data_IF_080560946330
#
_entry.id   IF_080560946330
#
_cell.length_a   1.000
_cell.length_b   1.000
_cell.length_c   1.000
_cell.angle_alpha   90.00
_cell.angle_beta   90.00
_cell.angle_gamma   90.00
#
_symmetry.space_group_name_H-M   'P 1'
#
loop_
_entity.id
_entity.type
_entity.pdbx_description
1 polymer ?
#
# COMPACT_ATOMS: atom_id res chain seq x y z
N UNK A 1 -9.54 -4.97 -2.16
CA UNK A 1 -8.21 -4.33 -2.20
C UNK A 1 -7.46 -5.17 -3.20
N UNK A 2 -6.29 -4.68 -3.75
CA UNK A 2 -5.39 -5.49 -4.51
C UNK A 2 -4.10 -4.80 -4.46
N UNK A 3 -3.24 -5.66 -4.54
CA UNK A 3 -1.51 -5.96 -4.09
C UNK A 3 -1.32 -4.96 -5.60
N UNK A 4 -0.09 -4.09 -5.60
CA UNK A 4 0.46 -3.60 -6.33
C UNK A 4 2.36 -3.94 -6.17
N UNK A 5 2.86 -3.35 -7.22
CA UNK A 5 4.22 -3.39 -7.14
C UNK A 5 4.78 -2.05 -7.60
N UNK A 6 5.12 -0.89 -6.70
CA UNK A 6 5.88 0.20 -6.83
C UNK A 6 7.08 0.44 -7.21
N UNK A 7 7.65 0.64 -8.22
CA UNK A 7 9.54 1.09 -8.41
C UNK A 7 9.55 2.47 -8.19
N UNK A 8 9.94 3.34 -7.41
CA UNK A 8 10.28 4.35 -7.31
C UNK A 8 12.08 4.83 -7.72
N UNK A 9 11.92 5.46 -8.91
CA UNK A 9 12.68 5.98 -9.51
C UNK A 9 14.06 6.88 -8.74
N UNK A 10 15.26 6.63 -8.69
CA UNK A 10 16.26 8.00 -8.50
C UNK A 10 16.71 8.39 -9.85
N UNK A 11 16.29 9.28 -10.23
CA UNK A 11 16.88 10.21 -11.35
C UNK A 11 17.99 10.77 -11.48
N UNK A 12 18.35 10.69 -12.39
CA UNK A 12 20.06 10.58 -12.77
C UNK A 12 20.06 12.60 -12.30
N UNK A 13 21.41 13.04 -11.83
CA UNK A 13 21.59 14.48 -11.83
C UNK A 13 22.01 14.87 -13.17
N UNK A 14 21.46 16.01 -13.67
CA UNK A 14 21.42 16.71 -14.79
C UNK A 14 20.73 16.07 -16.01
N UNK A 15 19.24 15.54 -15.63
CA UNK A 15 18.72 15.12 -16.95
C UNK A 15 18.59 16.07 -17.57
N UNK A 16 18.51 15.51 -19.41
CA UNK A 16 18.11 16.71 -20.09
C UNK A 16 16.33 16.45 -20.56
N UNK A 17 15.36 17.92 -20.71
CA UNK A 17 14.34 17.97 -21.00
C UNK A 17 13.73 16.49 -21.60
N UNK A 18 12.23 15.80 -21.02
CA UNK A 18 11.51 15.40 -21.50
C UNK A 18 12.07 13.63 -21.13
N UNK A 19 13.45 13.71 -20.35
CA UNK A 19 13.50 12.11 -20.19
C UNK A 19 12.62 11.26 -19.52
N UNK A 20 11.81 11.73 -18.69
CA UNK A 20 10.77 10.91 -18.10
C UNK A 20 9.51 10.52 -19.49
N UNK A 21 9.73 11.35 -20.33
CA UNK A 21 8.75 11.18 -21.20
C UNK A 21 9.04 10.05 -22.04
N UNK A 22 10.48 10.07 -22.23
CA UNK A 22 10.88 8.78 -23.07
C UNK A 22 10.93 7.96 -22.26
N UNK A 23 11.32 7.55 -20.82
CA UNK A 23 11.08 6.71 -20.43
C UNK A 23 9.80 5.98 -19.86
N UNK A 24 8.73 6.84 -19.74
CA UNK A 24 7.30 6.42 -19.78
C UNK A 24 6.95 5.66 -21.19
N UNK A 25 7.63 6.46 -22.59
CA UNK A 25 7.23 5.58 -23.93
C UNK A 25 8.32 4.21 -24.28
N UNK A 26 9.17 3.98 -24.02
CA UNK A 26 9.78 2.90 -23.90
C UNK A 26 9.22 1.98 -22.91
N UNK A 27 8.52 2.28 -21.80
CA UNK A 27 8.04 0.93 -20.70
C UNK A 27 6.52 0.81 -21.43
N UNK A 28 5.73 1.63 -22.00
CA UNK A 28 4.36 1.15 -22.64
C UNK A 28 4.69 0.61 -24.08
N UNK A 29 6.10 0.35 -24.81
CA UNK A 29 6.22 -0.43 -25.95
C UNK A 29 6.52 -1.94 -24.87
N UNK A 30 6.37 -2.21 -23.66
CA UNK A 30 6.91 -3.34 -23.34
C UNK A 30 6.04 -3.78 -21.88
N UNK A 31 5.63 -3.11 -21.70
CA UNK A 31 4.45 -3.37 -20.35
C UNK A 31 3.81 -2.58 -20.00
N UNK A 32 2.43 -3.01 -19.47
CA UNK A 32 1.10 -1.64 -19.09
C UNK A 32 1.41 -1.73 -17.91
N UNK A 33 2.01 -0.62 -18.48
CA UNK A 33 2.17 0.52 -16.33
C UNK A 33 0.50 1.08 -16.54
N UNK A 34 0.46 0.48 -15.22
CA UNK A 34 -0.90 1.32 -14.27
C UNK A 34 -1.11 2.30 -14.15
N UNK A 35 -0.01 2.91 -13.31
CA UNK A 35 -0.22 3.90 -12.70
C UNK A 35 1.27 4.53 -12.84
N UNK A 36 1.22 6.04 -12.62
CA UNK A 36 2.44 6.92 -12.28
C UNK A 36 2.26 8.05 -11.11
N UNK A 37 3.10 7.97 -10.40
CA UNK A 37 3.16 8.95 -9.51
C UNK A 37 4.57 9.63 -9.44
N UNK A 38 4.77 10.99 -9.99
CA UNK A 38 6.26 11.52 -9.45
C UNK A 38 7.15 10.70 -10.63
N UNK A 39 7.98 10.09 -9.66
CA UNK A 39 9.43 9.13 -9.73
C UNK A 39 8.63 7.35 -9.51
N UNK A 40 7.30 7.50 -9.40
CA UNK A 40 6.82 5.87 -8.90
C UNK A 40 6.36 5.70 -10.04
N UNK A 41 6.69 4.35 -10.56
CA UNK A 41 5.72 3.66 -11.40
C UNK A 41 4.82 2.73 -10.71
N UNK A 42 3.75 2.59 -10.86
CA UNK A 42 3.19 1.60 -10.65
C UNK A 42 2.66 -0.24 -11.85
N UNK A 43 3.10 -1.11 -11.23
CA UNK A 43 2.86 -2.36 -12.32
C UNK A 43 1.57 -2.72 -11.98
N UNK A 44 1.35 -3.80 -13.40
CA UNK A 44 0.02 -4.06 -12.88
C UNK A 44 0.19 -5.75 -12.72
N UNK A 45 1.41 -6.32 -13.16
CA UNK A 45 1.61 -7.50 -12.92
C UNK A 45 3.22 -7.71 -12.17
N UNK A 46 3.75 -8.08 -11.04
CA UNK A 46 4.91 -8.89 -10.44
C UNK A 46 5.41 -9.23 -11.27
N UNK A 47 5.42 -9.76 -12.61
CA UNK A 47 6.15 -10.28 -13.61
C UNK A 47 7.08 -9.35 -14.22
N UNK A 48 6.52 -8.25 -14.72
CA UNK A 48 7.09 -7.17 -14.96
C UNK A 48 8.24 -6.18 -14.36
N UNK A 49 8.45 -6.74 -12.99
CA UNK A 49 9.69 -6.37 -12.72
C UNK A 49 10.78 -6.15 -12.90
N UNK A 50 11.38 -7.74 -12.93
CA UNK A 50 12.83 -7.43 -13.24
C UNK A 50 13.27 -7.23 -14.46
N UNK A 51 12.40 -7.32 -15.80
CA UNK A 51 12.76 -6.49 -17.38
C UNK A 51 12.68 -5.10 -17.07
N UNK A 52 11.59 -4.43 -15.89
CA UNK A 52 11.96 -3.13 -15.70
C UNK A 52 13.21 -2.71 -15.51
N UNK A 53 13.40 -2.89 -13.83
CA UNK A 53 14.55 -2.87 -13.32
C UNK A 53 15.87 -2.85 -14.43
N UNK A 54 15.42 -4.06 -15.25
CA UNK A 54 17.04 -4.22 -15.89
C UNK A 54 17.22 -2.68 -16.94
N UNK A 55 15.61 -2.36 -17.52
CA UNK A 55 15.37 -1.37 -18.38
C UNK A 55 15.56 -0.02 -18.00
N UNK A 56 15.51 0.42 -16.40
CA UNK A 56 15.60 1.51 -16.14
C UNK A 56 17.55 1.63 -15.49
N UNK A 57 17.99 0.26 -15.55
CA UNK A 57 19.39 0.46 -15.42
C UNK A 57 20.56 0.64 -16.17
N UNK A 58 20.07 0.26 -17.52
CA UNK A 58 20.46 0.67 -18.90
C UNK A 58 20.63 2.52 -18.75
N UNK A 59 19.60 2.89 -18.33
CA UNK A 59 19.68 4.36 -18.52
C UNK A 59 19.90 4.90 -17.27
N UNK A 60 20.91 4.30 -16.39
CA UNK A 60 21.59 4.60 -15.29
C UNK A 60 20.87 5.32 -14.58
N UNK A 61 19.32 4.98 -14.35
CA UNK A 61 18.44 4.83 -13.48
C UNK A 61 18.25 4.18 -12.78
N UNK A 62 18.03 4.31 -11.14
CA UNK A 62 18.40 3.32 -9.48
C UNK A 62 16.74 2.85 -9.44
N UNK A 63 16.52 2.11 -8.94
CA UNK A 63 15.18 1.55 -8.62
C UNK A 63 14.96 1.04 -6.95
N UNK A 64 14.20 1.68 -6.26
CA UNK A 64 13.62 0.61 -5.09
C UNK A 64 12.25 0.63 -5.63
N UNK A 65 12.19 -0.99 -4.74
CA UNK A 65 11.04 -1.77 -4.66
C UNK A 65 9.86 -1.26 -3.28
N UNK A 66 8.85 -0.89 -3.77
CA UNK A 66 7.54 -0.30 -2.71
C UNK A 66 6.60 -1.34 -3.09
N UNK A 67 6.15 -2.03 -2.26
CA UNK A 67 5.20 -2.90 -2.07
C UNK A 67 3.75 -1.78 -2.03
N UNK A 68 2.68 -2.22 -2.43
CA UNK A 68 1.45 -1.39 -2.46
C UNK A 68 0.64 -1.85 -2.04
N UNK A 69 -0.65 -1.27 -1.71
CA UNK A 69 -2.39 -1.89 -1.75
C UNK A 69 -3.05 -0.87 -2.60
N UNK A 70 -3.63 -0.87 -3.64
CA UNK A 70 -4.65 -0.47 -3.92
C UNK A 70 -5.46 -0.29 -4.03
N UNK A 71 -6.47 0.11 -3.19
CA UNK A 71 -7.75 0.99 -1.97
C UNK A 71 -8.46 1.12 -3.36
N UNK A 72 -9.63 0.88 -2.85
CA UNK A 72 -10.83 0.54 -3.40
C UNK A 72 -11.10 2.52 -3.39
N UNK A 73 -12.44 2.55 -4.37
CA UNK A 73 -12.91 3.73 -4.52
C UNK A 73 -13.46 4.28 -3.85
N UNK A 74 -14.69 3.41 -3.24
CA UNK A 74 -15.73 3.35 -2.56
C UNK A 74 -15.28 2.56 -0.60
N UNK A 75 -16.01 2.96 0.27
CA UNK A 75 -15.80 1.76 1.97
C UNK A 75 -14.62 2.40 2.20
N UNK A 76 -13.64 4.05 1.63
CA UNK A 76 -12.56 3.89 2.40
C UNK A 76 -12.73 5.16 3.53
N UNK A 77 -12.48 5.05 4.28
CA UNK A 77 -12.87 6.01 5.44
C UNK A 77 -10.96 6.25 6.13
N UNK A 78 -10.70 7.57 5.76
CA UNK A 78 -8.85 7.60 5.90
C UNK A 78 -9.22 8.10 7.99
N UNK A 79 -8.36 7.99 7.91
CA UNK A 79 -7.66 8.45 9.66
C UNK A 79 -7.13 9.73 9.64
N UNK A 80 -6.41 10.05 10.79
CA UNK A 80 -5.91 11.30 11.11
C UNK A 80 -4.80 11.33 10.32
N UNK A 81 -3.83 10.25 10.09
CA UNK A 81 -2.00 10.51 10.09
C UNK A 81 -2.15 9.67 8.34
N UNK A 82 -3.75 9.38 7.60
CA UNK A 82 -3.78 8.74 6.16
C UNK A 82 -2.45 9.80 5.22
N UNK A 83 -2.52 10.61 5.40
CA UNK A 83 -1.77 11.12 4.49
C UNK A 83 -0.49 10.79 4.57
N UNK A 84 0.56 10.67 5.66
CA UNK A 84 1.30 10.21 5.38
C UNK A 84 1.87 8.96 5.02
N UNK A 85 1.21 8.05 4.99
CA UNK A 85 1.35 6.45 4.19
C UNK A 85 0.39 6.27 2.99
N UNK A 86 -0.42 6.80 2.72
CA UNK A 86 -1.18 6.80 1.58
C UNK A 86 -1.05 7.95 0.67
N UNK A 87 -1.15 7.64 -0.93
CA UNK A 87 -1.12 8.76 -2.33
C UNK A 87 -2.02 8.45 -3.23
N UNK A 88 -2.32 9.79 -3.69
CA UNK A 88 -3.49 9.16 -5.06
C UNK A 88 -2.64 10.15 -6.10
N UNK A 89 -3.21 9.21 -7.10
CA UNK A 89 -2.22 9.49 -8.59
C UNK A 89 -3.34 10.61 -8.92
N UNK A 90 -2.56 11.19 -10.30
CA UNK A 90 -3.26 11.87 -11.28
C UNK A 90 -4.31 11.11 -12.13
N UNK A 91 -4.92 9.93 -11.52
CA UNK A 91 -5.62 8.52 -12.32
C UNK A 91 -6.93 8.93 -11.62
N UNK A 92 -7.16 9.00 -9.93
CA UNK A 92 -7.48 9.14 -9.05
C UNK A 92 -7.49 7.85 -7.84
N UNK A 93 -6.39 6.90 -8.32
CA UNK A 93 -6.48 5.70 -7.58
C UNK A 93 -5.29 5.84 -6.42
N UNK A 94 -5.96 5.50 -5.30
CA UNK A 94 -5.27 5.49 -3.93
C UNK A 94 -4.53 4.31 -3.81
N UNK A 95 -3.35 4.51 -3.44
CA UNK A 95 -2.58 3.56 -2.96
C UNK A 95 -1.83 3.79 -1.11
N UNK A 96 -2.14 2.45 -0.80
CA UNK A 96 -1.26 2.42 0.87
C UNK A 96 0.19 2.22 0.60
N UNK A 97 1.47 2.44 1.33
CA UNK A 97 2.68 2.12 1.46
C UNK A 97 2.63 0.50 2.00
N UNK A 98 2.43 -0.24 2.22
CA UNK A 98 3.17 -1.64 2.59
C UNK A 98 4.13 -1.74 3.66
N UNK A 99 5.01 -0.93 3.14
CA UNK A 99 6.86 -0.55 4.11
C UNK A 99 6.66 -0.38 5.23
N UNK A 100 5.29 0.88 4.99
CA UNK A 100 5.10 1.87 6.35
C UNK A 100 3.74 1.47 7.11
N UNK A 101 2.66 0.85 6.34
CA UNK A 101 1.38 0.39 6.86
C UNK A 101 1.18 -1.37 7.17
N UNK A 102 0.90 -1.19 7.99
CA UNK A 102 0.12 -2.95 8.05
C UNK A 102 -1.42 -3.12 8.37
N UNK A 103 -1.98 -3.40 7.33
CA UNK A 103 -3.50 -4.28 7.46
C UNK A 103 -3.81 -4.92 8.20
N UNK A 104 -4.66 -5.55 8.82
CA UNK A 104 -5.20 -6.13 9.90
C UNK A 104 -7.07 -6.43 9.32
N UNK A 105 -7.43 -7.29 10.18
CA UNK A 105 -9.15 -7.28 10.91
C UNK A 105 -9.04 -8.06 12.35
N UNK A 106 -9.77 -7.59 13.10
CA UNK A 106 -9.81 -8.89 14.10
C UNK A 106 -10.86 -9.82 13.87
N UNK A 107 -10.43 -10.72 14.30
CA UNK A 107 -11.33 -11.92 14.53
C UNK A 107 -11.61 -12.55 15.96
N UNK A 108 -13.03 -13.14 16.16
CA UNK A 108 -13.35 -13.73 17.22
C UNK A 108 -12.48 -14.85 18.20
N UNK A 109 -11.39 -14.83 19.26
CA UNK A 109 -10.57 -16.17 19.01
C UNK A 109 -11.27 -16.70 20.47
N UNK A 110 -11.81 -15.94 21.09
CA UNK A 110 -12.93 -16.38 22.65
C UNK A 110 -14.22 -16.15 22.09
N UNK A 111 -15.05 -16.97 22.85
CA UNK A 111 -16.87 -17.21 22.82
C UNK A 111 -17.01 -15.64 23.35
N UNK A 112 -16.19 -14.91 24.15
CA UNK A 112 -16.49 -13.52 24.93
C UNK A 112 -15.75 -12.47 24.40
N UNK A 113 -15.34 -12.34 23.49
CA UNK A 113 -14.58 -11.74 22.49
C UNK A 113 -15.61 -10.57 22.10
N UNK A 114 -14.51 -9.44 22.00
CA UNK A 114 -15.30 -7.87 22.20
C UNK A 114 -14.44 -7.14 21.47
N UNK A 115 -14.64 -7.48 20.00
CA UNK A 115 -14.02 -6.61 19.00
C UNK A 115 -14.29 -5.59 18.97
N UNK A 116 -15.47 -4.66 19.21
CA UNK A 116 -15.87 -3.35 19.19
C UNK A 116 -14.97 -2.18 20.20
N UNK A 117 -14.87 -2.85 21.36
CA UNK A 117 -14.31 -2.12 22.38
C UNK A 117 -12.75 -2.15 22.21
N UNK A 118 -11.97 -3.29 21.10
CA UNK A 118 -10.62 -3.53 21.27
C UNK A 118 -10.57 -2.05 20.16
N UNK A 119 -11.35 -1.96 18.88
CA UNK A 119 -11.59 -1.11 17.96
C UNK A 119 -11.33 -0.09 18.20
N UNK A 120 -11.86 0.74 19.17
CA UNK A 120 -12.21 1.83 20.08
C UNK A 120 -10.54 1.85 21.13
N UNK A 121 -10.41 0.88 21.21
CA UNK A 121 -8.74 1.33 21.86
C UNK A 121 -7.52 1.82 20.79
N UNK A 122 -7.79 1.10 19.66
CA UNK A 122 -6.78 1.57 18.45
C UNK A 122 -7.25 2.79 17.43
N UNK A 123 -8.64 3.21 17.71
CA UNK A 123 -8.97 4.32 16.54
C UNK A 123 -7.62 5.42 16.61
N UNK A 124 -7.59 5.85 17.55
CA UNK A 124 -6.57 6.61 17.47
C UNK A 124 -4.83 6.27 16.40
N UNK A 125 -4.98 5.32 16.52
CA UNK A 125 -3.72 4.84 15.53
C UNK A 125 -4.14 4.62 14.26
N UNK A 126 -5.56 4.11 14.16
CA UNK A 126 -5.77 3.70 13.06
C UNK A 126 -5.67 5.03 11.76
N UNK A 127 -4.68 4.43 10.45
CA UNK A 127 -4.78 5.32 9.68
C UNK A 127 -5.33 5.41 8.63
N UNK A 128 -6.70 4.21 8.14
CA UNK A 128 -7.47 4.02 7.98
C UNK A 128 -8.27 2.75 8.16
N UNK A 129 -9.91 2.81 7.29
CA UNK A 129 -10.44 1.45 7.40
C UNK A 129 -10.70 1.16 6.16
N UNK A 130 -11.08 0.04 5.69
CA UNK A 130 -11.78 -0.15 4.27
C UNK A 130 -13.33 -1.15 4.85
N UNK A 131 -14.24 -1.04 3.86
CA UNK A 131 -15.10 -1.80 4.23
C UNK A 131 -15.37 -2.61 2.31
N UNK A 132 -15.14 -3.52 2.77
CA UNK A 132 -15.13 -4.62 1.69
C UNK A 132 -16.83 -5.10 1.17
N UNK A 133 -17.00 -5.59 -0.32
CA UNK A 133 -18.28 -5.87 -0.81
C UNK A 133 -18.55 -7.56 0.52
N UNK A 134 -19.02 -7.77 0.86
CA UNK A 134 -19.38 -8.86 1.99
C UNK A 134 -19.27 -8.48 3.18
N UNK A 135 -19.22 -7.61 4.11
CA UNK A 135 -19.04 -6.96 5.22
C UNK A 135 -17.68 -7.24 5.61
N UNK A 136 -17.04 -7.33 5.33
CA UNK A 136 -15.34 -7.69 5.93
C UNK A 136 -14.90 -6.13 6.10
N UNK A 137 -14.35 -5.60 7.43
CA UNK A 137 -13.79 -4.66 7.51
C UNK A 137 -12.22 -4.26 7.33
N UNK A 138 -11.48 -3.72 6.75
CA UNK A 138 -9.93 -4.08 7.06
C UNK A 138 -9.60 -2.61 7.89
N UNK A 139 -8.80 -3.10 8.49
CA UNK A 139 -8.23 -1.55 8.90
C UNK A 139 -6.25 -1.50 8.61
N UNK A 140 -6.14 -0.31 8.83
CA UNK A 140 -4.30 -0.18 8.68
C UNK A 140 -4.19 0.74 9.77
N UNK A 141 -2.66 0.05 10.11
CA UNK A 141 -2.01 0.99 11.83
C UNK A 141 -0.51 0.94 11.00
N UNK A 142 -0.03 1.80 11.24
CA UNK A 142 1.66 1.95 11.42
C UNK A 142 2.29 0.50 11.28
N UNK A 143 3.04 -0.21 10.58
CA UNK A 143 3.60 -1.32 10.26
C UNK A 143 4.01 -1.39 12.25
N UNK A 144 5.03 -0.50 12.93
CA UNK A 144 5.36 -0.33 13.90
C UNK A 144 4.95 -0.85 15.17
N UNK A 145 3.58 -0.41 15.34
CA UNK A 145 2.49 -0.76 15.82
C UNK A 145 1.91 -1.92 16.26
N UNK A 146 1.90 -2.82 15.10
CA UNK A 146 1.52 -4.20 15.02
C UNK A 146 1.97 -5.24 16.33
N UNK A 147 2.43 -5.01 16.95
CA UNK A 147 2.38 -5.51 18.64
C UNK A 147 1.79 -4.76 19.31
N UNK A 148 0.90 -3.75 19.24
CA UNK A 148 0.59 -3.41 20.27
C UNK A 148 -0.97 -3.22 19.67
N UNK A 149 -1.22 -3.32 18.41
CA UNK A 149 -2.48 -4.03 18.19
C UNK A 149 -3.18 -5.53 18.29
N UNK A 150 -1.71 -6.36 18.27
CA UNK A 150 -1.81 -7.78 19.03
C UNK A 150 -2.29 -8.05 20.46
N UNK A 151 -1.50 -6.86 21.22
CA UNK A 151 -2.06 -6.94 22.61
C UNK A 151 -3.44 -6.35 23.25
N UNK A 152 -3.35 -5.02 22.27
CA UNK A 152 -5.02 -4.60 22.28
C UNK A 152 -5.96 -6.16 22.17
N UNK A 153 -5.89 -6.46 20.74
CA UNK A 153 -6.87 -7.71 20.64
C UNK A 153 -7.43 -9.04 21.78
N UNK A 154 -5.83 -9.08 22.18
CA UNK A 154 -6.11 -10.45 23.17
C UNK A 154 -6.47 -9.76 24.59
N UNK A 155 -6.14 -8.40 25.03
CA UNK A 155 -7.09 -8.46 26.24
C UNK A 155 -8.50 -8.33 26.10
N UNK A 156 -8.99 -8.69 25.09
CA UNK A 156 -10.41 -8.51 24.47
C UNK A 156 -10.84 -9.75 24.00
N UNK A 157 -9.97 -10.64 23.91
CA UNK A 157 -10.49 -12.33 23.84
C UNK A 157 -10.26 -12.14 22.26
N UNK A 158 -9.77 -11.23 21.14
CA UNK A 158 -9.61 -11.24 19.94
C UNK A 158 -8.11 -11.55 19.49
N UNK A 159 -8.29 -12.01 18.33
CA UNK A 159 -7.14 -12.46 17.68
C UNK A 159 -7.06 -11.23 16.20
N UNK A 160 -5.77 -10.71 15.97
CA UNK A 160 -5.27 -9.78 14.70
C UNK A 160 -5.20 -10.89 13.74
N UNK A 161 -5.89 -10.50 12.45
CA UNK A 161 -5.26 -11.19 11.67
C UNK A 161 -4.92 -10.44 10.40
N UNK A 162 -3.73 -10.24 10.45
CA UNK A 162 -2.81 -9.55 9.45
C UNK A 162 -3.39 -9.99 7.65
N UNK A 163 -3.14 -9.01 6.62
CA UNK A 163 -3.36 -8.99 5.39
C UNK A 163 -1.70 -9.57 5.15
N UNK A 164 -1.56 -11.06 4.77
CA UNK A 164 -0.25 -11.85 4.86
C UNK A 164 0.34 -10.92 3.35
N UNK A 165 2.01 -10.51 3.80
CA UNK A 165 2.65 -9.66 3.23
C UNK A 165 3.04 -10.97 2.14
N UNK A 166 2.94 -11.31 0.64
CA UNK A 166 3.73 -12.50 0.37
C UNK A 166 5.61 -11.59 0.08
#
# INVERSE_FOLDING_TARGET
MRRMQGLEMTLPSGMPPGFLDRIAADIADRTTLFDRHGELLVLDEAGAVPEMVSLLARRDVATSSVPLLLLPETGLRPGADYADYAFETPAGHAYLDLHLAALFRLTNEEPIAEPAPALLQLEEHLLLSVDEPGGTVWHAIDRQLTELAERIARVYGCRVAWLEAD
#
